data_IF_610296110328
#
_entry.id   IF_610296110328
#
_cell.length_a   1.000
_cell.length_b   1.000
_cell.length_c   1.000
_cell.angle_alpha   90.00
_cell.angle_beta   90.00
_cell.angle_gamma   90.00
#
_symmetry.space_group_name_H-M   'P 1'
#
loop_
_entity.id
_entity.type
_entity.pdbx_description
1 polymer ?
2 polymer ?
3 water ?
#
# COMPACT_ATOMS: atom_id res chain seq x y z
N UNK A 8 -0.50 26.41 -6.00
CA UNK A 8 0.31 25.21 -6.42
C UNK A 8 -0.59 23.98 -6.33
N UNK A 9 -0.67 23.18 -7.42
CA UNK A 9 -1.57 22.00 -7.34
C UNK A 9 -1.15 20.93 -6.32
N UNK A 10 0.18 20.77 -6.12
CA UNK A 10 0.66 19.87 -5.03
C UNK A 10 0.24 20.39 -3.63
N UNK A 11 0.28 21.72 -3.43
CA UNK A 11 -0.10 22.22 -2.11
C UNK A 11 -1.59 22.17 -1.85
N UNK A 12 -2.39 22.36 -2.90
CA UNK A 12 -3.85 22.22 -2.73
C UNK A 12 -4.19 20.79 -2.32
N UNK A 13 -3.50 19.81 -2.92
CA UNK A 13 -3.64 18.39 -2.57
C UNK A 13 -3.40 18.16 -1.06
N UNK A 14 -2.30 18.74 -0.55
CA UNK A 14 -1.92 18.56 0.85
C UNK A 14 -2.84 19.26 1.82
N UNK A 15 -3.42 20.38 1.40
CA UNK A 15 -4.27 21.18 2.25
C UNK A 15 -5.70 20.69 2.41
N UNK A 16 -6.10 19.72 1.61
CA UNK A 16 -7.53 19.39 1.55
C UNK A 16 -7.88 17.93 1.57
N UNK A 17 -9.11 17.63 1.17
CA UNK A 17 -9.68 16.28 1.08
C UNK A 17 -10.23 16.02 -0.33
N UNK A 18 -9.33 15.88 -1.24
CA UNK A 18 -9.63 15.82 -2.66
C UNK A 18 -10.19 14.46 -3.08
N UNK A 19 -11.05 14.46 -4.09
CA UNK A 19 -11.72 13.29 -4.63
C UNK A 19 -11.26 13.02 -6.05
N UNK A 20 -11.20 11.72 -6.38
CA UNK A 20 -10.57 11.24 -7.62
C UNK A 20 -11.38 10.06 -8.09
N UNK A 21 -11.81 10.09 -9.34
CA UNK A 21 -12.72 9.06 -9.88
C UNK A 21 -11.98 8.20 -10.94
N UNK A 22 -11.98 6.89 -10.78
CA UNK A 22 -11.30 6.03 -11.75
C UNK A 22 -12.22 5.56 -12.86
N UNK A 23 -11.67 4.78 -13.78
CA UNK A 23 -12.37 4.38 -14.99
C UNK A 23 -13.55 3.43 -14.74
N UNK A 24 -13.63 2.83 -13.54
CA UNK A 24 -14.75 2.03 -13.12
C UNK A 24 -15.85 2.85 -12.39
N UNK A 25 -15.62 4.15 -12.22
CA UNK A 25 -16.47 5.01 -11.43
C UNK A 25 -16.28 4.94 -9.93
N UNK A 26 -15.21 4.26 -9.49
CA UNK A 26 -14.85 4.22 -8.07
C UNK A 26 -14.17 5.53 -7.69
N UNK A 27 -14.28 5.88 -6.42
CA UNK A 27 -13.84 7.20 -5.94
C UNK A 27 -12.91 7.06 -4.73
N UNK A 28 -11.72 7.65 -4.87
CA UNK A 28 -10.78 7.80 -3.75
C UNK A 28 -10.80 9.22 -3.20
N UNK A 29 -10.86 9.36 -1.88
CA UNK A 29 -10.77 10.66 -1.22
C UNK A 29 -9.53 10.60 -0.33
N UNK A 30 -8.61 11.53 -0.53
CA UNK A 30 -7.35 11.52 0.19
C UNK A 30 -7.23 12.71 1.13
N UNK A 31 -6.69 12.41 2.31
CA UNK A 31 -6.26 13.39 3.28
C UNK A 31 -4.81 13.06 3.65
N UNK A 32 -4.01 14.11 3.84
CA UNK A 32 -2.54 13.96 4.06
C UNK A 32 -2.15 14.63 5.37
N UNK A 33 -1.39 13.89 6.19
CA UNK A 33 -0.88 14.38 7.46
C UNK A 33 0.64 14.22 7.44
N UNK A 34 1.40 15.27 7.83
CA UNK A 34 2.86 15.14 7.76
C UNK A 34 3.40 14.00 8.64
N UNK A 35 4.34 13.24 8.09
CA UNK A 35 5.01 12.22 8.88
C UNK A 35 5.84 12.87 9.98
N UNK A 36 5.82 12.30 11.20
CA UNK A 36 6.70 12.83 12.25
C UNK A 36 8.19 12.50 12.08
N UNK A 37 8.55 11.58 11.18
CA UNK A 37 9.97 11.23 11.00
C UNK A 37 10.49 11.31 9.58
N UNK A 38 9.63 11.21 8.58
CA UNK A 38 10.11 11.15 7.20
C UNK A 38 9.94 12.48 6.51
N UNK A 39 11.05 13.09 6.11
CA UNK A 39 10.91 14.38 5.43
C UNK A 39 10.12 14.26 4.12
N UNK A 40 9.34 15.29 3.82
CA UNK A 40 8.60 15.38 2.55
C UNK A 40 7.62 14.24 2.39
N UNK A 41 7.18 13.65 3.50
CA UNK A 41 6.37 12.46 3.45
C UNK A 41 5.14 12.67 4.30
N UNK A 42 4.03 12.10 3.81
CA UNK A 42 2.74 12.23 4.47
C UNK A 42 2.07 10.89 4.65
N UNK A 43 1.42 10.74 5.79
CA UNK A 43 0.53 9.64 6.05
C UNK A 43 -0.74 9.91 5.25
N UNK A 44 -1.21 8.90 4.53
CA UNK A 44 -2.41 9.00 3.71
C UNK A 44 -3.55 8.38 4.47
N UNK A 45 -4.62 9.15 4.64
CA UNK A 45 -5.88 8.64 5.16
C UNK A 45 -6.97 9.02 4.16
N UNK A 46 -8.19 8.65 4.46
CA UNK A 46 -9.29 8.95 3.57
C UNK A 46 -10.15 7.73 3.39
N UNK A 47 -10.84 7.68 2.26
CA UNK A 47 -11.75 6.59 2.00
C UNK A 47 -11.90 6.28 0.54
N UNK A 48 -12.34 5.06 0.25
CA UNK A 48 -12.50 4.56 -1.11
C UNK A 48 -13.89 3.98 -1.24
N UNK A 49 -14.57 4.37 -2.31
CA UNK A 49 -15.90 3.82 -2.62
C UNK A 49 -15.77 3.07 -3.92
N UNK A 50 -16.03 1.78 -3.84
CA UNK A 50 -15.96 0.90 -4.99
C UNK A 50 -17.27 0.89 -5.79
N UNK A 51 -17.22 1.24 -7.09
CA UNK A 51 -18.44 1.25 -7.91
C UNK A 51 -18.25 0.34 -9.13
N UNK A 52 -17.23 -0.52 -9.08
CA UNK A 52 -16.87 -1.41 -10.18
C UNK A 52 -17.88 -2.53 -10.39
N UNK A 53 -18.44 -2.58 -11.59
CA UNK A 53 -19.38 -3.65 -11.93
C UNK A 53 -18.80 -5.06 -11.72
N UNK A 54 -19.63 -5.95 -11.18
CA UNK A 54 -19.25 -7.38 -11.00
C UNK A 54 -18.48 -7.70 -9.73
N UNK A 55 -18.32 -6.71 -8.86
CA UNK A 55 -17.55 -6.89 -7.63
C UNK A 55 -18.44 -6.79 -6.40
N UNK A 56 -17.92 -7.28 -5.27
CA UNK A 56 -18.56 -7.09 -3.99
C UNK A 56 -18.14 -5.78 -3.33
N UNK A 57 -18.67 -5.51 -2.14
CA UNK A 57 -18.25 -4.34 -1.36
C UNK A 57 -18.37 -3.03 -2.15
N UNK A 58 -19.52 -2.88 -2.82
CA UNK A 58 -19.79 -1.69 -3.62
C UNK A 58 -20.58 -0.67 -2.83
N UNK A 59 -20.32 0.61 -3.16
CA UNK A 59 -21.17 1.70 -2.75
C UNK A 59 -21.07 2.18 -1.34
N UNK A 60 -20.04 1.72 -0.61
CA UNK A 60 -19.85 2.22 0.78
C UNK A 60 -18.38 2.53 1.03
N UNK A 61 -18.09 3.52 1.89
CA UNK A 61 -16.69 3.88 2.06
C UNK A 61 -15.89 2.88 2.89
N UNK A 62 -14.71 2.58 2.38
CA UNK A 62 -13.69 1.83 3.10
C UNK A 62 -12.53 2.77 3.40
N UNK A 63 -12.01 2.75 4.65
CA UNK A 63 -10.83 3.55 4.94
C UNK A 63 -9.64 3.15 4.08
N UNK A 64 -8.82 4.13 3.76
CA UNK A 64 -7.57 3.79 3.11
C UNK A 64 -6.41 4.28 4.01
N UNK A 65 -5.22 3.72 3.77
CA UNK A 65 -4.03 4.04 4.51
C UNK A 65 -2.81 3.91 3.59
N UNK A 66 -1.75 4.56 3.94
CA UNK A 66 -0.55 4.49 3.13
C UNK A 66 0.30 5.72 3.30
N UNK A 67 1.08 6.00 2.27
CA UNK A 67 2.13 7.05 2.37
C UNK A 67 2.29 7.79 1.04
N UNK A 68 2.68 9.05 1.15
CA UNK A 68 2.79 9.94 0.01
C UNK A 68 4.12 10.71 0.12
N UNK A 69 4.80 10.81 -1.02
CA UNK A 69 6.04 11.54 -1.13
C UNK A 69 5.81 12.82 -1.93
N UNK A 70 5.93 13.96 -1.25
CA UNK A 70 5.57 15.22 -1.86
C UNK A 70 6.60 15.72 -2.85
N UNK A 71 7.84 15.23 -2.76
CA UNK A 71 8.86 15.75 -3.64
C UNK A 71 8.59 15.60 -5.11
N UNK A 72 8.02 14.46 -5.50
CA UNK A 72 7.63 14.24 -6.89
C UNK A 72 6.24 13.62 -7.02
N UNK A 73 5.46 13.71 -5.95
CA UNK A 73 4.03 13.43 -5.98
C UNK A 73 3.74 11.98 -6.35
N UNK A 74 4.36 11.09 -5.57
CA UNK A 74 4.22 9.65 -5.68
C UNK A 74 3.49 9.13 -4.42
N UNK A 75 2.60 8.14 -4.62
CA UNK A 75 1.74 7.65 -3.54
C UNK A 75 1.64 6.13 -3.58
N UNK A 76 1.42 5.58 -2.39
CA UNK A 76 1.09 4.16 -2.30
C UNK A 76 0.10 4.00 -1.16
N UNK A 77 -1.04 3.35 -1.44
CA UNK A 77 -2.08 3.29 -0.46
C UNK A 77 -2.86 1.96 -0.58
N UNK A 78 -3.54 1.59 0.48
CA UNK A 78 -4.21 0.33 0.58
C UNK A 78 -5.57 0.40 1.23
N UNK A 79 -6.40 -0.58 0.87
CA UNK A 79 -7.72 -0.80 1.47
C UNK A 79 -7.84 -2.28 1.86
N UNK A 80 -8.27 -2.52 3.09
CA UNK A 80 -8.77 -3.83 3.48
C UNK A 80 -10.31 -3.75 3.36
N UNK A 81 -10.88 -4.74 2.67
CA UNK A 81 -12.31 -4.68 2.29
C UNK A 81 -13.21 -5.17 3.42
N UNK A 82 -13.13 -4.52 4.58
CA UNK A 82 -13.94 -4.84 5.74
C UNK A 82 -14.50 -3.55 6.31
N UNK A 83 -15.83 -3.46 6.36
CA UNK A 83 -16.47 -2.37 7.05
C UNK A 83 -17.80 -2.83 7.62
N UNK A 84 -18.58 -1.89 8.13
CA UNK A 84 -19.87 -2.26 8.76
C UNK A 84 -20.91 -2.86 7.81
N UNK A 85 -20.77 -2.53 6.53
CA UNK A 85 -21.75 -2.92 5.51
C UNK A 85 -21.42 -4.27 4.85
N UNK A 86 -20.15 -4.51 4.55
CA UNK A 86 -19.76 -5.66 3.79
C UNK A 86 -18.29 -6.00 4.02
N UNK A 87 -18.01 -7.30 3.96
CA UNK A 87 -16.65 -7.83 4.13
C UNK A 87 -16.35 -8.75 2.96
N UNK A 88 -15.39 -8.35 2.13
CA UNK A 88 -14.97 -9.16 1.01
C UNK A 88 -13.68 -9.90 1.24
N UNK A 89 -13.21 -9.91 2.50
CA UNK A 89 -12.10 -10.81 2.93
C UNK A 89 -10.88 -10.69 2.04
N UNK A 90 -10.49 -9.44 1.75
CA UNK A 90 -9.41 -9.20 0.78
C UNK A 90 -8.80 -7.82 1.03
N UNK A 91 -7.73 -7.51 0.28
CA UNK A 91 -7.10 -6.21 0.38
C UNK A 91 -6.51 -5.81 -0.98
N UNK A 92 -6.53 -4.51 -1.23
CA UNK A 92 -5.94 -3.97 -2.45
C UNK A 92 -4.89 -2.94 -2.10
N UNK A 93 -3.78 -2.98 -2.82
CA UNK A 93 -2.78 -1.93 -2.75
C UNK A 93 -2.55 -1.28 -4.10
N UNK A 94 -2.60 0.05 -4.10
CA UNK A 94 -2.36 0.89 -5.26
C UNK A 94 -1.02 1.62 -5.07
N UNK A 95 -0.25 1.77 -6.15
CA UNK A 95 1.01 2.52 -6.12
C UNK A 95 1.10 3.28 -7.46
N UNK A 96 1.45 4.54 -7.37
CA UNK A 96 1.56 5.37 -8.54
C UNK A 96 1.94 6.77 -8.30
N UNK A 97 1.53 7.62 -9.23
CA UNK A 97 2.01 9.00 -9.27
C UNK A 97 0.93 9.92 -9.82
N UNK A 98 0.96 11.16 -9.33
CA UNK A 98 0.09 12.23 -9.81
C UNK A 98 0.72 13.00 -10.96
N UNK A 99 -0.11 13.37 -11.94
CA UNK A 99 0.34 14.19 -13.06
C UNK A 99 -0.57 15.41 -13.06
N UNK A 100 0.00 16.55 -12.72
CA UNK A 100 -0.70 17.83 -12.73
C UNK A 100 -0.44 18.66 -13.99
N UNK A 101 0.18 18.07 -15.02
CA UNK A 101 0.62 18.85 -16.19
C UNK A 101 -0.50 19.23 -17.14
N UNK A 102 -1.58 18.45 -17.15
CA UNK A 102 -2.72 18.74 -18.00
C UNK A 102 -3.68 19.71 -17.33
N UNK A 103 -4.74 20.10 -18.02
CA UNK A 103 -5.72 20.97 -17.38
C UNK A 103 -6.47 20.26 -16.26
N UNK A 104 -6.60 18.94 -16.37
CA UNK A 104 -7.21 18.14 -15.31
C UNK A 104 -6.15 17.18 -14.76
N UNK A 105 -6.03 17.12 -13.45
CA UNK A 105 -5.03 16.25 -12.78
C UNK A 105 -5.47 14.79 -12.86
N UNK A 106 -4.49 13.91 -13.01
CA UNK A 106 -4.71 12.49 -13.05
C UNK A 106 -3.76 11.80 -12.08
N UNK A 107 -4.25 10.71 -11.51
CA UNK A 107 -3.47 9.81 -10.69
C UNK A 107 -3.41 8.49 -11.42
N UNK A 108 -2.19 8.06 -11.79
CA UNK A 108 -1.96 6.82 -12.51
C UNK A 108 -1.41 5.79 -11.53
N UNK A 109 -2.06 4.64 -11.46
CA UNK A 109 -1.68 3.58 -10.50
C UNK A 109 -1.71 2.21 -11.11
N UNK A 110 -0.89 1.33 -10.54
CA UNK A 110 -0.99 -0.11 -10.66
C UNK A 110 -1.48 -0.65 -9.31
N UNK A 111 -2.31 -1.68 -9.33
CA UNK A 111 -2.78 -2.27 -8.09
C UNK A 111 -2.64 -3.79 -8.06
N UNK A 112 -2.64 -4.29 -6.83
CA UNK A 112 -2.69 -5.72 -6.54
C UNK A 112 -3.83 -5.96 -5.57
N UNK A 113 -4.60 -7.01 -5.85
CA UNK A 113 -5.71 -7.48 -5.00
C UNK A 113 -5.38 -8.86 -4.50
N UNK A 114 -5.23 -9.00 -3.17
CA UNK A 114 -5.03 -10.31 -2.57
C UNK A 114 -6.35 -10.84 -2.04
N UNK A 115 -6.62 -12.11 -2.32
CA UNK A 115 -7.91 -12.70 -1.97
C UNK A 115 -7.80 -14.21 -1.98
N UNK A 116 -8.87 -14.88 -1.54
CA UNK A 116 -9.00 -16.32 -1.61
C UNK A 116 -10.14 -16.75 -2.53
N UNK A 117 -9.92 -17.85 -3.23
CA UNK A 117 -10.97 -18.53 -3.93
C UNK A 117 -10.94 -19.95 -3.40
N UNK A 118 -11.98 -20.31 -2.66
CA UNK A 118 -11.94 -21.48 -1.80
C UNK A 118 -10.75 -21.35 -0.86
N UNK A 119 -9.94 -22.39 -0.78
CA UNK A 119 -8.77 -22.39 0.06
C UNK A 119 -7.51 -21.93 -0.67
N UNK A 120 -7.66 -21.48 -1.92
CA UNK A 120 -6.52 -21.06 -2.76
C UNK A 120 -6.32 -19.54 -2.73
N UNK A 121 -5.14 -19.10 -2.27
CA UNK A 121 -4.88 -17.66 -2.29
C UNK A 121 -4.41 -17.23 -3.66
N UNK A 122 -4.66 -15.97 -3.98
CA UNK A 122 -4.23 -15.39 -5.25
C UNK A 122 -4.03 -13.89 -5.12
N UNK A 123 -3.19 -13.36 -6.00
CA UNK A 123 -2.96 -11.93 -6.09
C UNK A 123 -3.16 -11.54 -7.56
N UNK A 124 -4.16 -10.68 -7.78
CA UNK A 124 -4.53 -10.22 -9.12
C UNK A 124 -4.01 -8.79 -9.33
N UNK A 125 -3.56 -8.51 -10.55
CA UNK A 125 -2.99 -7.22 -10.91
C UNK A 125 -3.95 -6.43 -11.83
N UNK A 126 -3.84 -5.11 -11.77
CA UNK A 126 -4.55 -4.22 -12.67
C UNK A 126 -4.00 -2.81 -12.61
N UNK A 127 -4.67 -1.91 -13.30
CA UNK A 127 -4.30 -0.53 -13.41
C UNK A 127 -5.54 0.33 -13.21
N UNK A 128 -5.40 1.40 -12.44
CA UNK A 128 -6.50 2.38 -12.29
C UNK A 128 -5.95 3.75 -12.62
N UNK A 129 -6.67 4.49 -13.48
CA UNK A 129 -6.39 5.89 -13.74
C UNK A 129 -7.53 6.72 -13.14
N UNK A 130 -7.20 7.60 -12.22
CA UNK A 130 -8.18 8.42 -11.50
C UNK A 130 -8.06 9.86 -12.04
N UNK A 131 -9.19 10.48 -12.33
CA UNK A 131 -9.21 11.84 -12.76
C UNK A 131 -9.80 12.68 -11.62
N UNK A 132 -9.18 13.82 -11.35
CA UNK A 132 -9.62 14.64 -10.23
C UNK A 132 -11.05 15.16 -10.40
N UNK A 133 -11.81 15.14 -9.31
CA UNK A 133 -13.11 15.78 -9.26
C UNK A 133 -12.94 17.24 -8.84
N UNK A 134 -13.29 18.15 -9.74
CA UNK A 134 -13.23 19.57 -9.46
C UNK A 134 -14.48 20.36 -9.89
N UNK B 3 -22.05 -7.34 8.92
CA UNK B 3 -21.74 -7.16 7.47
C UNK B 3 -22.21 -8.36 6.65
N UNK B 4 -22.46 -8.12 5.37
CA UNK B 4 -22.63 -9.19 4.39
C UNK B 4 -21.25 -9.69 4.00
N UNK B 5 -21.11 -11.01 3.87
CA UNK B 5 -19.80 -11.61 3.65
C UNK B 5 -19.74 -12.26 2.28
N UNK B 6 -18.68 -11.88 1.55
CA UNK B 6 -18.43 -12.40 0.20
C UNK B 6 -17.13 -13.20 0.27
N UNK B 7 -17.02 -14.26 -0.54
CA UNK B 7 -15.83 -15.10 -0.60
C UNK B 7 -14.59 -14.22 -0.90
N UNK B 8 -14.75 -13.28 -1.83
CA UNK B 8 -13.70 -12.31 -2.18
C UNK B 8 -14.35 -11.03 -2.76
N UNK B 9 -13.50 -10.07 -3.16
CA UNK B 9 -13.99 -8.86 -3.84
C UNK B 9 -14.60 -9.21 -5.22
N UNK B 10 -14.15 -10.33 -5.81
CA UNK B 10 -14.53 -10.71 -7.17
C UNK B 10 -15.73 -11.64 -7.23
N UNK B 11 -15.95 -12.41 -6.16
CA UNK B 11 -16.90 -13.53 -6.18
C UNK B 11 -17.72 -13.56 -4.89
N UNK B 12 -19.04 -13.69 -5.03
CA UNK B 12 -19.95 -13.72 -3.89
C UNK B 12 -19.89 -15.12 -3.25
N UNK C 8 -2.61 -20.06 17.30
CA UNK C 8 -2.29 -19.89 15.87
C UNK C 8 -0.93 -19.22 15.75
N UNK C 9 -0.09 -19.63 14.78
CA UNK C 9 1.05 -18.74 14.47
C UNK C 9 0.57 -17.39 13.89
N UNK C 10 -0.65 -17.38 13.35
CA UNK C 10 -1.34 -16.12 12.97
C UNK C 10 -1.57 -15.20 14.20
N UNK C 11 -1.61 -15.82 15.38
CA UNK C 11 -1.74 -15.07 16.62
C UNK C 11 -0.51 -14.28 17.04
N UNK C 12 0.66 -14.89 16.97
CA UNK C 12 1.85 -14.20 17.50
C UNK C 12 2.61 -13.31 16.49
N UNK C 13 2.27 -13.41 15.21
CA UNK C 13 2.53 -12.32 14.26
C UNK C 13 2.00 -11.01 14.85
N UNK C 14 0.82 -11.09 15.44
CA UNK C 14 0.15 -9.91 16.02
C UNK C 14 0.88 -9.22 17.16
N UNK C 15 1.73 -9.96 17.89
CA UNK C 15 2.52 -9.39 19.00
C UNK C 15 3.57 -8.38 18.53
N UNK C 16 3.85 -8.37 17.22
CA UNK C 16 4.65 -7.33 16.56
C UNK C 16 6.11 -7.28 16.97
N UNK C 17 6.70 -8.47 17.15
CA UNK C 17 8.11 -8.62 17.53
C UNK C 17 8.88 -9.54 16.57
N UNK C 18 8.28 -9.85 15.41
CA UNK C 18 8.81 -10.79 14.41
C UNK C 18 9.61 -10.06 13.32
N UNK C 19 10.63 -10.71 12.76
CA UNK C 19 11.29 -10.20 11.52
C UNK C 19 10.86 -11.09 10.37
N UNK C 20 10.58 -10.49 9.23
CA UNK C 20 10.24 -11.19 8.01
C UNK C 20 11.25 -10.84 6.94
N UNK C 21 11.96 -11.86 6.45
CA UNK C 21 13.15 -11.63 5.67
C UNK C 21 12.98 -12.19 4.27
N UNK C 22 13.19 -11.36 3.27
CA UNK C 22 12.96 -11.83 1.91
C UNK C 22 14.21 -12.43 1.28
N UNK C 23 14.11 -12.78 0.00
CA UNK C 23 15.12 -13.53 -0.71
C UNK C 23 16.46 -12.78 -0.86
N UNK C 24 16.43 -11.47 -0.74
CA UNK C 24 17.64 -10.66 -0.81
C UNK C 24 18.14 -10.25 0.57
N UNK C 25 17.44 -10.65 1.62
CA UNK C 25 17.77 -10.22 2.97
C UNK C 25 17.17 -8.92 3.44
N UNK C 26 16.23 -8.33 2.67
CA UNK C 26 15.48 -7.22 3.18
C UNK C 26 14.57 -7.69 4.32
N UNK C 27 14.34 -6.81 5.29
CA UNK C 27 13.63 -7.16 6.52
C UNK C 27 12.45 -6.26 6.80
N UNK C 28 11.28 -6.89 6.96
CA UNK C 28 10.09 -6.19 7.38
C UNK C 28 9.81 -6.50 8.87
N UNK C 29 9.61 -5.48 9.68
CA UNK C 29 9.36 -5.60 11.08
C UNK C 29 7.99 -4.96 11.30
N UNK C 30 6.98 -5.80 11.39
CA UNK C 30 5.60 -5.33 11.46
C UNK C 30 5.13 -5.10 12.89
N UNK C 31 4.31 -4.06 13.05
CA UNK C 31 3.59 -3.73 14.26
C UNK C 31 2.13 -3.54 13.90
N UNK C 32 1.25 -4.07 14.72
CA UNK C 32 -0.18 -4.07 14.46
C UNK C 32 -0.91 -3.37 15.57
N UNK C 33 -1.93 -2.62 15.19
CA UNK C 33 -2.82 -1.93 16.13
C UNK C 33 -4.25 -2.10 15.62
N UNK C 34 -5.24 -2.37 16.50
CA UNK C 34 -6.59 -2.57 15.99
C UNK C 34 -7.09 -1.36 15.22
N UNK C 35 -7.79 -1.62 14.11
CA UNK C 35 -8.36 -0.54 13.33
C UNK C 35 -9.44 0.14 14.17
N UNK C 36 -9.48 1.49 14.12
CA UNK C 36 -10.52 2.19 14.86
C UNK C 36 -11.94 1.88 14.40
N UNK C 37 -12.13 1.53 13.11
CA UNK C 37 -13.50 1.37 12.56
C UNK C 37 -13.75 0.06 11.81
N UNK C 38 -12.70 -0.65 11.39
CA UNK C 38 -12.89 -1.81 10.53
C UNK C 38 -12.81 -3.12 11.32
N UNK C 39 -13.86 -3.94 11.27
CA UNK C 39 -13.77 -5.22 11.98
C UNK C 39 -12.69 -6.13 11.39
N UNK C 40 -12.01 -6.86 12.29
CA UNK C 40 -11.05 -7.88 11.94
C UNK C 40 -9.86 -7.29 11.17
N UNK C 41 -9.57 -6.02 11.41
CA UNK C 41 -8.56 -5.30 10.66
C UNK C 41 -7.61 -4.59 11.65
N UNK C 42 -6.36 -4.52 11.23
CA UNK C 42 -5.32 -3.84 12.00
C UNK C 42 -4.63 -2.80 11.11
N UNK C 43 -4.27 -1.69 11.73
CA UNK C 43 -3.36 -0.74 11.10
C UNK C 43 -1.95 -1.32 11.21
N UNK C 44 -1.19 -1.23 10.13
CA UNK C 44 0.16 -1.79 10.09
C UNK C 44 1.14 -0.63 10.17
N UNK C 45 2.09 -0.75 11.10
CA UNK C 45 3.22 0.15 11.20
C UNK C 45 4.47 -0.69 11.37
N UNK C 46 5.58 -0.07 11.75
CA UNK C 46 6.86 -0.79 11.85
C UNK C 46 7.85 -0.26 10.85
N UNK C 47 8.86 -1.06 10.53
CA UNK C 47 9.96 -0.59 9.70
C UNK C 47 10.42 -1.62 8.71
N UNK C 48 10.98 -1.11 7.63
CA UNK C 48 11.51 -1.95 6.57
C UNK C 48 12.97 -1.59 6.35
N UNK C 49 13.82 -2.62 6.30
CA UNK C 49 15.24 -2.43 6.03
C UNK C 49 15.55 -3.09 4.69
N UNK C 50 15.88 -2.27 3.72
CA UNK C 50 16.08 -2.74 2.35
C UNK C 50 17.49 -3.28 2.12
N UNK C 51 17.54 -4.39 1.38
CA UNK C 51 18.80 -4.96 0.93
C UNK C 51 18.75 -5.42 -0.54
N UNK C 52 17.77 -4.96 -1.30
CA UNK C 52 17.62 -5.40 -2.66
C UNK C 52 18.83 -5.05 -3.54
N UNK C 53 19.30 -6.06 -4.25
CA UNK C 53 20.49 -5.87 -5.07
C UNK C 53 20.31 -4.71 -6.05
N UNK C 54 21.34 -3.85 -6.12
CA UNK C 54 21.36 -2.74 -7.06
C UNK C 54 20.61 -1.49 -6.68
N UNK C 55 19.96 -1.54 -5.52
CA UNK C 55 19.11 -0.43 -5.09
C UNK C 55 19.82 0.50 -4.11
N UNK C 56 19.31 1.72 -4.03
CA UNK C 56 19.73 2.67 -3.03
C UNK C 56 18.91 2.45 -1.76
N UNK C 57 19.12 3.33 -0.80
CA UNK C 57 18.36 3.32 0.43
C UNK C 57 18.44 1.97 1.15
N UNK C 58 19.66 1.41 1.21
CA UNK C 58 19.89 0.15 1.91
C UNK C 58 20.30 0.34 3.36
N UNK C 59 19.94 -0.65 4.16
CA UNK C 59 20.52 -0.81 5.46
C UNK C 59 20.10 0.16 6.54
N UNK C 60 18.99 0.88 6.32
CA UNK C 60 18.46 1.75 7.35
C UNK C 60 16.93 1.61 7.42
N UNK C 61 16.34 1.82 8.61
CA UNK C 61 14.90 1.60 8.74
C UNK C 61 14.08 2.69 8.05
N UNK C 62 13.14 2.23 7.25
CA UNK C 62 12.10 3.13 6.69
C UNK C 62 10.76 2.73 7.27
N UNK C 63 10.00 3.72 7.78
CA UNK C 63 8.69 3.34 8.29
C UNK C 63 7.81 2.72 7.22
N UNK C 64 7.00 1.75 7.64
CA UNK C 64 5.99 1.23 6.74
C UNK C 64 4.58 1.54 7.29
N UNK C 65 3.60 1.50 6.38
CA UNK C 65 2.23 1.77 6.74
C UNK C 65 1.31 0.95 5.86
N UNK C 66 0.17 0.53 6.37
CA UNK C 66 -0.82 -0.18 5.60
C UNK C 66 -1.86 -0.78 6.52
N UNK C 67 -2.41 -1.90 6.07
CA UNK C 67 -3.55 -2.53 6.76
C UNK C 67 -3.49 -4.04 6.60
N UNK C 68 -4.02 -4.73 7.63
CA UNK C 68 -3.94 -6.17 7.72
C UNK C 68 -5.32 -6.70 8.08
N UNK C 69 -5.73 -7.73 7.36
CA UNK C 69 -7.00 -8.40 7.57
C UNK C 69 -6.77 -9.76 8.26
N UNK C 70 -7.15 -9.84 9.53
CA UNK C 70 -6.83 -11.04 10.31
C UNK C 70 -7.68 -12.27 9.99
N UNK C 71 -8.80 -12.09 9.30
CA UNK C 71 -9.72 -13.21 9.02
C UNK C 71 -9.08 -14.31 8.20
N UNK C 72 -8.30 -13.90 7.19
CA UNK C 72 -7.56 -14.86 6.39
C UNK C 72 -6.09 -14.44 6.16
N UNK C 73 -5.62 -13.48 6.97
CA UNK C 73 -4.21 -13.13 7.05
C UNK C 73 -3.65 -12.57 5.74
N UNK C 74 -4.34 -11.54 5.28
CA UNK C 74 -3.96 -10.79 4.08
C UNK C 74 -3.48 -9.41 4.50
N UNK C 75 -2.46 -8.89 3.79
CA UNK C 75 -1.85 -7.60 4.17
C UNK C 75 -1.52 -6.78 2.93
N UNK C 76 -1.50 -5.45 3.13
CA UNK C 76 -1.02 -4.54 2.09
C UNK C 76 -0.33 -3.41 2.83
N UNK C 77 0.91 -3.11 2.43
CA UNK C 77 1.69 -2.10 3.15
C UNK C 77 2.62 -1.37 2.17
N UNK C 78 3.06 -0.18 2.59
CA UNK C 78 3.84 0.65 1.73
C UNK C 78 4.99 1.34 2.46
N UNK C 79 5.99 1.71 1.68
CA UNK C 79 7.14 2.48 2.14
C UNK C 79 7.38 3.63 1.17
N UNK C 80 7.53 4.83 1.72
CA UNK C 80 8.13 5.95 0.99
C UNK C 80 9.62 5.99 1.35
N UNK C 81 10.49 6.05 0.35
CA UNK C 81 11.93 5.87 0.53
C UNK C 81 12.61 7.19 0.94
N UNK C 82 12.11 7.78 2.02
CA UNK C 82 12.68 9.00 2.58
C UNK C 82 12.89 8.87 4.09
N UNK C 83 14.15 8.97 4.53
CA UNK C 83 14.43 9.00 5.97
C UNK C 83 15.62 9.91 6.23
N UNK C 84 16.11 9.91 7.47
CA UNK C 84 17.18 10.81 7.86
C UNK C 84 18.53 10.52 7.16
N UNK C 85 18.67 9.30 6.63
CA UNK C 85 19.88 8.79 6.00
C UNK C 85 19.93 8.92 4.49
N UNK C 86 18.83 8.54 3.82
CA UNK C 86 18.82 8.52 2.36
C UNK C 86 17.38 8.72 1.85
N UNK C 87 17.30 9.45 0.76
CA UNK C 87 16.06 9.70 0.06
C UNK C 87 16.21 9.24 -1.38
N UNK C 88 15.44 8.19 -1.73
CA UNK C 88 15.44 7.67 -3.09
C UNK C 88 14.19 8.08 -3.88
N UNK C 89 13.45 9.06 -3.36
CA UNK C 89 12.37 9.78 -4.16
C UNK C 89 11.41 8.81 -4.85
N UNK C 90 10.96 7.80 -4.11
CA UNK C 90 10.28 6.65 -4.70
C UNK C 90 9.32 6.09 -3.61
N UNK C 91 8.40 5.21 -3.98
CA UNK C 91 7.58 4.50 -3.03
C UNK C 91 7.27 3.09 -3.55
N UNK C 92 7.22 2.13 -2.63
CA UNK C 92 6.85 0.76 -2.92
C UNK C 92 5.59 0.36 -2.13
N UNK C 93 4.72 -0.39 -2.81
CA UNK C 93 3.58 -1.01 -2.18
C UNK C 93 3.61 -2.52 -2.39
N UNK C 94 3.47 -3.25 -1.29
CA UNK C 94 3.41 -4.71 -1.24
C UNK C 94 1.99 -5.14 -0.86
N UNK C 95 1.51 -6.16 -1.56
CA UNK C 95 0.18 -6.75 -1.26
C UNK C 95 0.32 -8.27 -1.33
N UNK C 96 -0.21 -8.97 -0.33
CA UNK C 96 -0.08 -10.42 -0.31
C UNK C 96 -0.71 -11.06 0.88
N UNK C 97 -0.24 -12.27 1.17
CA UNK C 97 -0.89 -13.11 2.14
C UNK C 97 0.12 -13.95 2.91
N UNK C 98 -0.22 -14.29 4.14
CA UNK C 98 0.64 -15.14 4.95
C UNK C 98 0.21 -16.59 4.81
N UNK C 99 1.18 -17.47 4.65
CA UNK C 99 0.97 -18.90 4.62
C UNK C 99 1.69 -19.51 5.84
N UNK C 100 0.89 -19.98 6.79
CA UNK C 100 1.38 -20.56 8.05
C UNK C 100 1.30 -22.09 8.06
N UNK C 101 0.98 -22.69 6.90
CA UNK C 101 0.76 -24.14 6.81
C UNK C 101 2.05 -24.98 6.98
N UNK C 102 3.16 -24.42 6.48
CA UNK C 102 4.46 -25.11 6.59
C UNK C 102 5.10 -24.89 7.95
N UNK C 103 6.21 -25.57 8.19
CA UNK C 103 6.96 -25.38 9.43
C UNK C 103 7.55 -23.98 9.49
N UNK C 104 7.83 -23.45 8.31
CA UNK C 104 8.38 -22.12 8.11
C UNK C 104 7.25 -21.24 7.55
N UNK C 105 6.86 -20.21 8.30
CA UNK C 105 5.82 -19.28 7.80
C UNK C 105 6.40 -18.38 6.70
N UNK C 106 5.55 -18.10 5.71
CA UNK C 106 5.96 -17.32 4.54
C UNK C 106 4.88 -16.30 4.17
N UNK C 107 5.35 -15.08 3.99
CA UNK C 107 4.55 -13.99 3.46
C UNK C 107 4.85 -13.84 1.98
N UNK C 108 3.83 -14.13 1.16
CA UNK C 108 3.97 -14.05 -0.28
C UNK C 108 3.40 -12.74 -0.78
N UNK C 109 4.18 -11.94 -1.49
CA UNK C 109 3.73 -10.61 -1.95
C UNK C 109 4.06 -10.34 -3.40
N UNK C 110 3.23 -9.48 -3.97
CA UNK C 110 3.56 -8.77 -5.20
C UNK C 110 3.75 -7.30 -4.82
N UNK C 111 4.67 -6.64 -5.53
CA UNK C 111 4.94 -5.24 -5.26
C UNK C 111 4.97 -4.40 -6.50
N UNK C 112 4.77 -3.11 -6.29
CA UNK C 112 4.94 -2.08 -7.29
C UNK C 112 5.83 -0.98 -6.72
N UNK C 113 6.78 -0.49 -7.53
CA UNK C 113 7.67 0.61 -7.20
C UNK C 113 7.37 1.75 -8.18
N UNK C 114 6.96 2.91 -7.64
CA UNK C 114 6.74 4.09 -8.44
C UNK C 114 7.98 4.97 -8.27
N UNK C 115 8.48 5.50 -9.40
CA UNK C 115 9.72 6.26 -9.38
C UNK C 115 9.86 7.07 -10.68
N UNK C 116 10.84 7.96 -10.73
CA UNK C 116 11.17 8.74 -11.90
C UNK C 116 12.54 8.36 -12.44
N UNK C 117 12.65 8.41 -13.77
CA UNK C 117 13.91 8.35 -14.50
C UNK C 117 13.94 9.59 -15.38
N UNK C 118 14.78 10.54 -15.00
CA UNK C 118 14.71 11.85 -15.61
C UNK C 118 13.33 12.38 -15.31
N UNK C 119 12.65 12.84 -16.35
CA UNK C 119 11.33 13.44 -16.17
C UNK C 119 10.21 12.41 -16.39
N UNK C 120 10.57 11.15 -16.61
CA UNK C 120 9.61 10.10 -16.96
C UNK C 120 9.21 9.29 -15.74
N UNK C 121 7.92 9.32 -15.35
CA UNK C 121 7.46 8.44 -14.28
C UNK C 121 7.31 7.01 -14.76
N UNK C 122 7.49 6.07 -13.86
CA UNK C 122 7.27 4.66 -14.17
C UNK C 122 6.87 3.86 -12.94
N UNK C 123 6.27 2.70 -13.19
CA UNK C 123 5.87 1.79 -12.13
C UNK C 123 6.38 0.42 -12.50
N UNK C 124 7.32 -0.09 -11.69
CA UNK C 124 7.92 -1.41 -11.88
C UNK C 124 7.26 -2.43 -10.93
N UNK C 125 7.11 -3.65 -11.43
CA UNK C 125 6.45 -4.76 -10.74
C UNK C 125 7.52 -5.75 -10.26
N UNK C 126 7.24 -6.43 -9.16
CA UNK C 126 8.02 -7.59 -8.74
C UNK C 126 7.31 -8.43 -7.71
N UNK C 127 8.01 -9.45 -7.17
CA UNK C 127 7.49 -10.40 -6.20
C UNK C 127 8.53 -10.61 -5.11
N UNK C 128 8.10 -10.58 -3.85
CA UNK C 128 8.99 -10.84 -2.70
C UNK C 128 8.31 -11.89 -1.86
N UNK C 129 9.07 -12.89 -1.41
CA UNK C 129 8.62 -13.86 -0.43
C UNK C 129 9.43 -13.66 0.83
N UNK C 130 8.76 -13.40 1.95
CA UNK C 130 9.43 -13.15 3.23
C UNK C 130 9.26 -14.33 4.16
N UNK C 131 10.35 -14.80 4.74
CA UNK C 131 10.31 -15.89 5.70
C UNK C 131 10.45 -15.34 7.11
N UNK C 132 9.63 -15.86 8.01
CA UNK C 132 9.67 -15.41 9.38
C UNK C 132 10.96 -15.92 10.00
N UNK C 133 11.73 -15.05 10.66
CA UNK C 133 13.02 -15.51 11.20
C UNK C 133 12.90 -16.25 12.54
N UNK D 2 22.56 15.66 6.58
CA UNK D 2 21.15 15.40 6.13
C UNK D 2 21.14 14.26 5.10
N UNK D 3 19.95 13.74 4.80
CA UNK D 3 19.85 12.57 3.93
C UNK D 3 20.49 12.82 2.57
N UNK D 4 21.15 11.79 2.07
CA UNK D 4 21.62 11.76 0.69
C UNK D 4 20.41 11.66 -0.23
N UNK D 5 20.56 12.17 -1.45
CA UNK D 5 19.47 12.17 -2.40
C UNK D 5 19.86 11.42 -3.65
N UNK D 6 19.03 10.46 -4.03
CA UNK D 6 19.22 9.63 -5.23
C UNK D 6 18.06 9.84 -6.19
N UNK D 7 18.32 9.62 -7.48
CA UNK D 7 17.30 9.80 -8.52
C UNK D 7 16.07 8.92 -8.25
N UNK D 8 16.31 7.66 -7.91
CA UNK D 8 15.26 6.71 -7.63
C UNK D 8 15.84 5.61 -6.74
N UNK D 9 15.02 4.67 -6.36
CA UNK D 9 15.48 3.49 -5.62
C UNK D 9 16.40 2.63 -6.51
N UNK D 10 16.22 2.72 -7.83
CA UNK D 10 16.98 1.89 -8.77
C UNK D 10 18.27 2.52 -9.23
N UNK D 11 18.36 3.85 -9.17
CA UNK D 11 19.44 4.61 -9.79
C UNK D 11 19.89 5.78 -8.91
N UNK D 12 21.19 5.85 -8.62
CA UNK D 12 21.76 7.02 -7.91
C UNK D 12 21.66 8.31 -8.74
#
# INVERSE_FOLDING_TARGET
>A
FADDHAMSPDMKLLAGASNWVNQSGSVAQFVFTPSPTQPQTYEVSGNYINNAQGTGCKGTPYPLSGAYYSGNQIISFSVVWSNASANCQSATGWTGYFDFSGSQAVLKTDWNLAFYSGSTPAIQQGQDDFMQSV
>B
SVATVSESLLTE
>C
FADDHAMSPDMKLLAGASNWVNQSGSVAQFVFTPSPTQPQTYEVSGNYINNAQGTGCKGTPYPLSGAYYSGNQIISFSVVWSNASANCQSATGWTGYFDFSGSQAVLKTDWNLAFYSGSTPAIQQGQDDFMQSV
>D
SVATVSESLLTE
#
